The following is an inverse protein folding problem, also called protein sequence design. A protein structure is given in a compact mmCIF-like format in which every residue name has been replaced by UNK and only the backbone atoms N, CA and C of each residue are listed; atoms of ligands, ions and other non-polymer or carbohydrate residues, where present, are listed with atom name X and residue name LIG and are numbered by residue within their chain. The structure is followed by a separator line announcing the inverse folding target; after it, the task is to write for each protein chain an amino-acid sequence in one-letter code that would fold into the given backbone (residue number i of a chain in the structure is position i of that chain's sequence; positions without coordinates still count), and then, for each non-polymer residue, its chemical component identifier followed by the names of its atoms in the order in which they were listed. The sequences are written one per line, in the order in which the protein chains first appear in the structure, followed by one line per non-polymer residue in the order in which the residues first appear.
data_IF_018631938441
#
_entry.id   IF_018631938441
#
_cell.length_a   1.000
_cell.length_b   1.000
_cell.length_c   1.000
_cell.angle_alpha   90.00
_cell.angle_beta   90.00
_cell.angle_gamma   90.00
#
_symmetry.space_group_name_H-M   'P 1'
#
loop_
_entity.id
_entity.type
_entity.pdbx_description
1 polymer ?
#
# COMPACT_ATOMS: atom_id res chain seq x y z
N UNK A 1 6.70 29.35 -29.31
CA UNK A 1 7.63 28.65 -28.63
C UNK A 1 7.16 27.69 -27.97
N UNK A 2 7.35 26.53 -28.10
CA UNK A 2 7.24 24.90 -27.40
C UNK A 2 7.67 25.44 -25.99
N UNK A 3 6.49 24.48 -25.68
CA UNK A 3 6.97 22.95 -24.89
C UNK A 3 6.09 22.22 -23.89
N UNK A 4 6.39 20.88 -24.55
CA UNK A 4 5.46 20.02 -23.76
C UNK A 4 6.21 19.29 -22.36
N UNK A 5 5.94 19.15 -21.31
CA UNK A 5 6.29 18.59 -20.21
C UNK A 5 6.08 16.69 -20.38
N UNK A 6 7.22 16.03 -20.29
CA UNK A 6 7.57 14.97 -20.21
C UNK A 6 8.14 14.63 -18.88
N UNK A 7 7.43 13.51 -18.17
CA UNK A 7 7.77 13.45 -16.83
C UNK A 7 9.13 12.37 -16.89
N UNK A 8 9.67 12.42 -16.05
CA UNK A 8 10.87 11.65 -15.67
C UNK A 8 10.77 10.78 -14.65
N UNK A 9 11.41 9.99 -14.78
CA UNK A 9 11.08 8.22 -13.62
C UNK A 9 12.39 7.92 -14.34
N UNK A 10 13.13 7.29 -13.36
CA UNK A 10 14.36 6.49 -13.16
C UNK A 10 15.44 6.58 -13.82
N UNK A 11 16.37 6.58 -12.26
CA UNK A 11 18.02 5.89 -12.40
C UNK A 11 18.22 5.69 -11.41
N UNK A 12 18.72 4.66 -10.89
CA UNK A 12 19.64 3.77 -9.81
C UNK A 12 19.57 2.47 -10.24
N UNK A 13 21.11 2.76 -11.16
CA UNK A 13 21.57 1.48 -11.09
C UNK A 13 23.27 2.24 -12.28
N UNK A 14 24.13 2.18 -11.89
CA UNK A 14 24.91 0.95 -11.62
C UNK A 14 26.26 1.43 -11.06
N UNK A 15 26.81 0.91 -9.75
CA UNK A 15 28.48 0.89 -9.58
C UNK A 15 29.01 -0.21 -10.00
N UNK A 16 29.52 0.38 -11.38
CA UNK A 16 30.56 -0.83 -12.45
C UNK A 16 32.02 -0.36 -12.03
N UNK A 17 32.50 -1.27 -11.46
CA UNK A 17 34.26 -0.80 -11.11
C UNK A 17 34.84 -1.56 -12.67
N UNK A 18 35.54 -0.68 -13.73
CA UNK A 18 36.09 -1.66 -14.63
C UNK A 18 37.68 -1.46 -14.10
N UNK A 19 37.67 -3.56 -14.03
CA UNK A 19 39.01 -3.80 -14.33
C UNK A 19 39.43 -4.59 -15.41
N UNK A 20 40.43 -4.11 -16.07
CA UNK A 20 40.90 -4.44 -17.35
C UNK A 20 41.05 -5.96 -17.70
N UNK A 21 40.67 -6.47 -18.86
CA UNK A 21 41.09 -7.67 -19.00
C UNK A 21 42.36 -7.96 -19.51
N UNK A 22 42.93 -8.78 -19.01
CA UNK A 22 44.01 -9.45 -18.94
C UNK A 22 43.78 -11.17 -19.12
N UNK A 23 44.01 -11.63 -20.03
CA UNK A 23 43.59 -13.13 -20.55
C UNK A 23 44.13 -14.21 -19.87
N UNK A 24 43.45 -14.93 -18.79
CA UNK A 24 43.74 -15.82 -17.56
C UNK A 24 44.16 -16.89 -18.78
N UNK A 25 45.15 -17.60 -18.17
CA UNK A 25 45.41 -18.47 -19.13
C UNK A 25 44.49 -20.06 -19.06
N UNK A 26 43.83 -20.91 -19.68
CA UNK A 26 43.20 -22.10 -19.47
C UNK A 26 44.00 -23.01 -18.34
N UNK A 27 42.67 -22.84 -16.97
CA UNK A 27 42.82 -23.52 -15.83
C UNK A 27 42.47 -25.02 -16.13
N UNK A 28 43.25 -25.84 -16.21
CA UNK A 28 42.68 -27.35 -16.12
C UNK A 28 41.42 -27.87 -14.65
N UNK A 29 40.60 -27.41 -14.62
CA UNK A 29 40.26 -27.51 -13.07
C UNK A 29 38.54 -28.22 -13.67
N UNK A 30 38.12 -28.11 -14.73
CA UNK A 30 36.22 -27.96 -15.15
C UNK A 30 35.44 -29.09 -14.41
N UNK A 31 35.85 -29.65 -13.14
CA UNK A 31 35.13 -30.52 -12.54
C UNK A 31 35.26 -31.18 -11.18
N UNK A 32 35.73 -29.67 -10.92
CA UNK A 32 35.80 -29.99 -9.07
C UNK A 32 34.67 -29.26 -8.45
N UNK A 33 34.80 -27.80 -8.58
CA UNK A 33 33.53 -26.85 -8.32
C UNK A 33 32.19 -27.33 -8.28
N UNK A 34 31.56 -27.50 -9.30
CA UNK A 34 30.30 -28.00 -9.82
C UNK A 34 30.00 -28.66 -8.93
N UNK A 35 30.71 -29.86 -8.17
CA UNK A 35 30.10 -30.93 -7.28
C UNK A 35 29.59 -30.25 -5.68
N UNK A 36 30.40 -29.04 -5.39
CA UNK A 36 30.52 -28.72 -3.82
C UNK A 36 29.40 -27.80 -4.28
N UNK A 37 29.08 -27.20 -5.25
CA UNK A 37 27.86 -26.35 -5.59
C UNK A 37 26.52 -26.72 -5.55
N UNK A 38 26.65 -27.77 -6.12
CA UNK A 38 25.45 -28.75 -6.00
C UNK A 38 24.84 -29.18 -5.02
N UNK A 39 25.73 -30.06 -4.10
CA UNK A 39 25.62 -30.34 -2.66
C UNK A 39 25.49 -28.79 -1.42
N UNK A 40 26.09 -27.68 -1.88
CA UNK A 40 25.88 -26.56 -1.08
C UNK A 40 24.16 -26.25 -1.36
N UNK A 41 23.97 -26.01 -2.71
CA UNK A 41 22.62 -25.54 -2.86
C UNK A 41 21.58 -26.41 -2.86
N UNK A 42 22.05 -27.65 -2.41
CA UNK A 42 20.60 -29.11 -1.90
C UNK A 42 21.05 -28.78 -0.04
N UNK A 43 21.81 -28.10 0.36
CA UNK A 43 21.84 -27.87 1.73
C UNK A 43 21.02 -26.96 2.16
N UNK A 44 20.98 -25.53 1.15
CA UNK A 44 20.17 -24.71 1.06
C UNK A 44 18.66 -24.47 1.18
N UNK A 45 18.18 -25.67 0.42
CA UNK A 45 17.35 -25.89 -0.20
C UNK A 45 16.51 -26.45 0.81
N UNK A 46 17.12 -27.55 2.26
CA UNK A 46 16.83 -27.79 3.17
C UNK A 46 16.50 -26.83 4.65
N UNK A 47 17.10 -25.51 4.39
CA UNK A 47 16.98 -24.38 4.68
C UNK A 47 15.22 -23.89 4.83
N UNK A 48 14.52 -23.55 5.90
CA UNK A 48 13.34 -23.40 5.69
C UNK A 48 13.53 -21.72 6.09
N UNK A 49 12.43 -20.92 4.88
CA UNK A 49 12.25 -19.48 4.68
C UNK A 49 11.32 -19.22 5.76
N UNK A 50 11.85 -19.01 7.27
CA UNK A 50 10.96 -18.89 7.83
C UNK A 50 10.36 -17.65 7.78
N UNK A 51 11.04 -16.31 7.59
CA UNK A 51 10.53 -15.01 7.39
C UNK A 51 10.04 -14.30 6.08
N UNK A 52 9.33 -13.50 5.69
CA UNK A 52 8.59 -12.84 4.81
C UNK A 52 8.44 -11.61 4.75
N UNK A 53 8.47 -10.91 3.52
CA UNK A 53 8.23 -9.48 3.67
C UNK A 53 7.41 -9.80 2.53
N UNK A 54 6.18 -8.73 1.56
CA UNK A 54 5.48 -8.43 1.31
C UNK A 54 5.22 -6.95 0.57
N UNK A 55 5.19 -6.54 -0.28
CA UNK A 55 4.57 -5.36 -0.48
C UNK A 55 3.45 -5.43 -1.67
N UNK A 56 2.48 -5.02 -1.64
CA UNK A 56 1.43 -5.27 -2.40
C UNK A 56 0.39 -3.80 -2.27
N UNK A 57 0.23 -3.76 -4.37
CA UNK A 57 -0.64 -2.78 -4.53
C UNK A 57 -2.01 -3.12 -4.14
N UNK A 58 -3.33 -2.11 -3.12
CA UNK A 58 -4.33 -2.53 -2.91
C UNK A 58 -5.24 -1.46 -3.49
N UNK A 59 -6.47 -2.45 -3.76
CA UNK A 59 -7.37 -1.83 -4.24
C UNK A 59 -8.65 -1.81 -2.95
N UNK A 60 -9.45 -1.45 -2.46
CA UNK A 60 -10.39 -0.96 -1.81
C UNK A 60 -12.40 -0.61 -1.56
N UNK A 61 -12.68 -1.11 -1.90
CA UNK A 61 -14.16 -1.24 -1.98
C UNK A 61 -15.10 -1.07 -0.23
N UNK A 62 -15.69 0.17 -0.02
CA UNK A 62 -16.47 0.36 1.07
C UNK A 62 -17.68 -0.56 0.93
N UNK A 63 -18.33 -1.05 2.13
CA UNK A 63 -19.42 -1.67 1.58
C UNK A 63 -21.01 -0.71 3.01
N UNK A 64 -21.79 -1.35 3.05
CA UNK A 64 -22.89 -1.03 3.62
C UNK A 64 -23.50 0.43 3.93
N UNK A 65 -23.82 0.82 5.04
CA UNK A 65 -23.67 2.36 5.65
C UNK A 65 -22.53 3.27 4.96
N UNK A 66 -21.27 2.82 5.41
CA UNK A 66 -20.30 3.39 5.31
C UNK A 66 -19.97 3.64 3.21
N UNK A 67 -20.31 2.40 2.63
CA UNK A 67 -20.22 2.78 1.14
C UNK A 67 -21.15 4.02 0.85
N UNK A 68 -22.67 3.85 1.57
CA UNK A 68 -23.64 4.98 1.16
C UNK A 68 -23.08 6.44 1.60
N UNK A 69 -22.27 6.63 2.85
CA UNK A 69 -22.07 7.89 3.24
C UNK A 69 -20.22 8.07 2.44
N UNK A 70 -19.83 7.71 1.84
CA UNK A 70 -18.77 7.60 0.52
C UNK A 70 -19.01 8.01 -0.48
N UNK A 71 -20.33 7.83 -0.61
CA UNK A 71 -20.76 7.87 -2.23
C UNK A 71 -21.68 8.74 -2.06
N UNK A 72 -22.05 9.45 -0.93
CA UNK A 72 -22.78 10.84 -0.69
C UNK A 72 -21.68 12.45 -0.75
N UNK A 73 -20.15 11.61 -0.69
CA UNK A 73 -19.51 12.74 -0.51
C UNK A 73 -18.75 12.33 -2.09
N UNK A 74 -19.04 11.94 -3.32
CA UNK A 74 -18.73 11.29 -4.11
C UNK A 74 -17.09 10.54 -4.63
N UNK A 75 -17.07 9.58 -3.14
CA UNK A 75 -16.04 8.90 -2.68
C UNK A 75 -16.47 7.17 -2.99
N UNK A 76 -16.05 6.16 -3.76
CA UNK A 76 -16.33 5.19 -3.93
C UNK A 76 -16.01 3.80 -3.76
N UNK A 77 -14.08 4.26 -4.12
CA UNK A 77 -13.39 2.91 -3.67
C UNK A 77 -12.26 3.43 -3.28
N UNK A 78 -11.06 3.01 -2.84
CA UNK A 78 -9.82 3.86 -2.38
C UNK A 78 -8.69 3.05 -3.01
N UNK A 79 -7.71 3.65 -3.43
CA UNK A 79 -6.61 2.58 -3.90
C UNK A 79 -5.17 2.91 -3.07
N UNK A 80 -4.36 2.05 -2.75
CA UNK A 80 -2.82 2.12 -2.30
C UNK A 80 -1.79 1.14 -2.35
N UNK A 81 -1.28 0.84 -0.71
CA UNK A 81 -0.35 0.24 -0.76
C UNK A 81 -0.13 -0.62 0.43
N UNK A 82 0.36 -1.95 0.73
CA UNK A 82 0.45 -2.68 1.81
C UNK A 82 1.40 -3.14 2.01
N UNK A 83 2.36 -3.24 2.97
CA UNK A 83 3.51 -3.77 3.62
C UNK A 83 3.05 -5.06 4.38
N UNK A 84 3.43 -6.27 4.06
CA UNK A 84 2.74 -6.88 5.24
C UNK A 84 4.10 -8.23 5.43
N UNK A 85 4.54 -8.68 6.61
CA UNK A 85 5.87 -9.13 6.88
C UNK A 85 5.47 -10.19 8.13
N UNK A 86 5.76 -11.39 8.20
CA UNK A 86 6.03 -12.12 9.61
C UNK A 86 6.92 -12.74 9.26
N UNK A 87 6.44 -13.87 10.71
CA UNK A 87 7.56 -15.12 10.83
C UNK A 87 6.63 -16.65 10.65
N UNK A 88 6.82 -17.60 9.97
CA UNK A 88 6.50 -18.53 9.48
C UNK A 88 6.75 -19.78 10.33
N UNK A 89 6.27 -20.47 10.79
CA UNK A 89 6.83 -22.16 11.91
C UNK A 89 7.02 -22.60 10.82
N UNK A 90 8.13 -23.71 11.31
CA UNK A 90 9.07 -24.34 10.40
C UNK A 90 7.74 -26.24 10.40
N UNK A 91 7.78 -26.46 11.27
CA UNK A 91 7.25 -27.34 11.57
C UNK A 91 5.40 -27.95 11.39
N UNK A 92 4.29 -26.53 11.00
CA UNK A 92 3.57 -25.95 10.92
C UNK A 92 3.34 -25.36 9.58
N UNK A 93 2.45 -25.32 8.63
CA UNK A 93 1.84 -24.52 7.80
C UNK A 93 1.25 -22.78 8.75
N UNK A 94 1.63 -22.30 10.02
CA UNK A 94 1.13 -22.01 10.46
C UNK A 94 2.52 -20.67 10.19
N UNK A 95 1.83 -19.34 9.93
CA UNK A 95 2.71 -17.64 10.40
C UNK A 95 2.13 -16.77 11.14
N UNK A 96 2.43 -16.13 12.09
CA UNK A 96 2.03 -15.16 12.27
C UNK A 96 2.96 -13.58 11.93
N UNK A 97 2.32 -12.59 11.54
CA UNK A 97 3.18 -11.02 11.22
C UNK A 97 2.07 -9.84 11.41
N UNK A 98 2.12 -8.87 10.68
CA UNK A 98 1.89 -7.75 10.51
C UNK A 98 1.50 -7.22 9.17
N UNK A 99 0.68 -6.48 9.54
CA UNK A 99 -0.17 -5.80 7.56
C UNK A 99 -0.33 -4.22 7.72
N UNK A 100 0.60 -3.32 7.39
CA UNK A 100 0.46 -1.83 7.59
C UNK A 100 -0.44 -1.75 6.00
N UNK A 101 -1.25 -1.06 5.79
CA UNK A 101 -1.91 -0.53 4.91
C UNK A 101 -1.78 1.22 4.75
N UNK A 102 -1.54 1.38 3.34
CA UNK A 102 -2.32 3.15 3.21
C UNK A 102 -3.16 3.03 1.94
N UNK A 103 -4.49 3.90 2.52
CA UNK A 103 -5.65 3.66 1.18
C UNK A 103 -6.07 4.83 1.20
N UNK A 104 -6.06 5.27 0.12
CA UNK A 104 -6.24 6.70 -1.01
C UNK A 104 -7.56 6.66 -0.82
N UNK A 105 -8.75 7.64 -0.91
CA UNK A 105 -9.86 8.11 -1.45
C UNK A 105 -9.79 8.84 -1.53
N UNK A 106 -9.43 9.02 -2.73
CA UNK A 106 -9.47 10.26 -3.55
C UNK A 106 -9.68 11.95 -3.22
N UNK A 107 -9.58 12.84 -4.18
CA UNK A 107 -9.45 14.19 -3.78
C UNK A 107 -10.63 15.12 -4.52
N UNK A 108 -11.03 15.87 -3.94
CA UNK A 108 -11.99 16.88 -4.42
C UNK A 108 -11.13 18.25 -4.14
N UNK A 109 -10.81 18.66 -5.30
CA UNK A 109 -10.30 19.92 -5.42
C UNK A 109 -11.52 21.09 -6.33
N UNK A 110 -11.93 21.75 -5.66
CA UNK A 110 -12.68 23.24 -6.26
C UNK A 110 -12.06 24.55 -6.62
N UNK A 111 -11.77 24.82 -7.06
CA UNK A 111 -11.59 26.54 -7.13
C UNK A 111 -12.40 27.56 -7.45
N UNK A 112 -12.44 28.70 -6.47
CA UNK A 112 -13.50 30.04 -7.04
C UNK A 112 -13.08 30.59 -6.84
N UNK A 113 -13.62 31.56 -8.15
CA UNK A 113 -13.63 33.08 -8.10
C UNK A 113 -13.94 33.74 -7.67
N UNK A 114 -13.36 34.55 -6.18
CA UNK A 114 -14.46 35.67 -5.77
C UNK A 114 -14.18 37.18 -6.11
N UNK A 115 -14.96 38.03 -6.65
CA UNK A 115 -14.44 39.23 -6.88
C UNK A 115 -14.23 39.73 -5.75
N UNK A 116 -13.79 40.59 -5.26
CA UNK A 116 -13.16 41.06 -4.25
C UNK A 116 -12.84 42.68 -5.12
N UNK A 117 -13.39 43.84 -4.06
CA UNK A 117 -12.83 44.97 -4.07
C UNK A 117 -11.97 45.46 -3.59
N UNK A 118 -10.48 45.47 -3.49
CA UNK A 118 -8.85 45.79 -2.37
C UNK A 118 -8.82 47.35 -3.18
N UNK A 119 -8.87 48.26 -2.06
CA UNK A 119 -8.59 49.65 -2.50
C UNK A 119 -9.54 50.55 -3.49
N UNK A 120 -10.83 49.90 -3.78
CA UNK A 120 -11.34 50.30 -5.34
C UNK A 120 -11.06 50.15 -6.22
N UNK A 121 -10.47 49.03 -6.27
CA UNK A 121 -10.13 48.37 -7.55
C UNK A 121 -10.41 46.75 -7.60
N UNK A 122 -11.49 46.62 -8.70
CA UNK A 122 -11.92 45.57 -8.61
C UNK A 122 -10.86 44.09 -9.26
N UNK A 123 -10.48 43.10 -8.16
CA UNK A 123 -10.09 41.86 -8.30
C UNK A 123 -10.45 40.78 -8.61
N UNK A 124 -9.91 39.64 -9.03
CA UNK A 124 -10.96 38.60 -9.06
C UNK A 124 -9.72 38.12 -8.21
N UNK A 125 -10.27 37.42 -7.00
CA UNK A 125 -9.81 36.25 -6.50
C UNK A 125 -9.62 34.60 -6.47
N UNK A 126 -8.97 33.67 -6.56
CA UNK A 126 -8.59 32.63 -6.26
C UNK A 126 -8.45 31.88 -5.51
N UNK A 127 -9.51 31.33 -4.82
CA UNK A 127 -9.30 30.07 -3.73
C UNK A 127 -9.54 28.86 -4.27
N UNK A 128 -8.92 28.22 -3.69
CA UNK A 128 -8.69 26.38 -3.82
C UNK A 128 -9.19 26.08 -2.64
N UNK A 129 -10.26 24.97 -2.87
CA UNK A 129 -10.66 23.99 -1.28
C UNK A 129 -9.96 22.95 -1.85
N UNK A 130 -9.05 21.67 -1.08
CA UNK A 130 -8.93 20.88 -1.50
C UNK A 130 -9.32 19.57 -0.10
N UNK A 131 -9.92 18.82 -0.18
CA UNK A 131 -10.34 17.50 0.60
C UNK A 131 -9.86 16.10 0.27
N UNK A 132 -9.03 15.51 1.40
CA UNK A 132 -8.31 14.50 0.99
C UNK A 132 -8.97 12.85 2.15
N UNK A 133 -8.98 12.26 2.02
CA UNK A 133 -9.30 11.03 2.98
C UNK A 133 -8.22 10.15 2.75
N UNK A 134 -7.80 9.86 3.87
CA UNK A 134 -6.62 8.24 3.90
C UNK A 134 -7.22 6.98 5.06
N UNK A 135 -6.72 6.46 4.76
CA UNK A 135 -7.02 5.08 5.85
C UNK A 135 -5.89 4.31 5.85
N UNK A 136 -5.15 3.99 6.95
CA UNK A 136 -4.22 3.58 7.52
C UNK A 136 -4.61 2.12 8.29
N UNK A 137 -4.81 1.07 7.76
CA UNK A 137 -5.07 -0.28 8.56
C UNK A 137 -3.76 -0.85 8.94
N UNK A 138 -3.51 -0.96 10.31
CA UNK A 138 -2.65 -2.08 11.16
C UNK A 138 -3.37 -2.92 11.60
N UNK A 139 -2.70 -4.06 11.18
CA UNK A 139 -3.41 -5.38 11.97
C UNK A 139 -2.36 -6.56 11.82
N UNK A 140 -2.34 -7.22 13.07
CA UNK A 140 -1.70 -8.18 12.96
C UNK A 140 -2.29 -9.62 12.98
N UNK A 141 -2.19 -10.19 12.36
CA UNK A 141 -2.80 -11.09 11.63
C UNK A 141 -1.78 -13.37 11.81
N UNK A 142 -2.95 -13.83 11.82
CA UNK A 142 -2.22 -15.23 11.66
C UNK A 142 -3.01 -15.89 10.22
N UNK A 143 -1.63 -16.73 9.62
CA UNK A 143 -1.98 -17.09 8.57
C UNK A 143 -1.39 -18.73 8.56
N UNK A 144 -2.37 -19.13 7.74
CA UNK A 144 -2.22 -20.16 7.29
C UNK A 144 -1.72 -20.61 5.54
N UNK A 145 -0.72 -21.09 5.33
CA UNK A 145 0.05 -21.12 4.11
C UNK A 145 0.75 -22.58 3.41
N UNK A 146 0.10 -23.41 3.31
CA UNK A 146 0.47 -24.69 2.92
C UNK A 146 1.08 -24.36 1.69
N UNK A 147 2.42 -25.18 1.61
CA UNK A 147 3.50 -25.06 0.46
C UNK A 147 3.13 -26.46 -0.45
N UNK A 148 2.41 -26.38 -1.74
CA UNK A 148 2.29 -26.85 -2.47
C UNK A 148 2.84 -27.01 -3.90
N UNK A 149 4.36 -26.87 -3.63
CA UNK A 149 5.55 -26.22 -4.62
C UNK A 149 5.40 -25.25 -5.38
N UNK A 150 5.04 -24.94 -6.44
CA UNK A 150 4.87 -23.72 -7.00
C UNK A 150 4.21 -22.97 -6.89
N UNK A 151 2.72 -23.47 -5.75
CA UNK A 151 1.70 -22.43 -5.52
C UNK A 151 1.98 -22.24 -3.93
N UNK A 152 1.15 -21.50 -3.35
CA UNK A 152 0.91 -21.59 -1.61
C UNK A 152 -0.07 -20.81 -1.93
N UNK A 153 -1.34 -21.28 -1.47
CA UNK A 153 -2.43 -21.07 -0.74
C UNK A 153 -2.86 -20.64 0.32
N UNK A 154 -3.23 -19.19 0.95
CA UNK A 154 -3.09 -19.16 2.37
C UNK A 154 -4.53 -18.40 2.75
N UNK A 155 -4.86 -18.71 3.58
CA UNK A 155 -6.26 -17.94 4.29
C UNK A 155 -5.02 -17.52 5.74
N UNK A 156 -5.89 -16.10 5.82
CA UNK A 156 -5.39 -15.19 6.92
C UNK A 156 -6.79 -14.73 7.98
N UNK A 157 -6.10 -14.60 9.43
CA UNK A 157 -7.08 -13.76 9.94
C UNK A 157 -6.72 -12.74 10.93
N UNK A 158 -6.95 -12.02 10.97
CA UNK A 158 -6.72 -10.63 12.38
C UNK A 158 -7.20 -9.68 13.00
N UNK A 159 -7.18 -8.84 13.17
CA UNK A 159 -7.36 -8.04 14.30
C UNK A 159 -6.53 -6.69 14.26
N UNK A 160 -6.97 -5.46 14.74
CA UNK A 160 -6.08 -4.57 14.78
C UNK A 160 -6.96 -3.15 14.73
N UNK A 161 -6.28 -2.19 13.74
CA UNK A 161 -7.12 -0.51 14.22
C UNK A 161 -7.13 0.31 13.15
N UNK A 162 -7.72 0.80 12.08
CA UNK A 162 -7.57 1.61 11.45
C UNK A 162 -8.18 3.49 11.44
N UNK A 163 -6.43 3.53 11.38
CA UNK A 163 -6.54 5.13 11.49
C UNK A 163 -7.03 5.54 10.23
N UNK A 164 -8.39 6.41 10.39
CA UNK A 164 -8.71 7.46 9.37
C UNK A 164 -8.71 8.78 9.70
N UNK A 165 -8.83 9.53 8.56
CA UNK A 165 -7.98 10.54 8.39
C UNK A 165 -8.86 11.28 7.58
N UNK A 166 -8.75 12.88 7.98
CA UNK A 166 -9.76 13.34 6.61
C UNK A 166 -9.51 15.08 6.66
N UNK A 167 -8.56 15.35 5.69
CA UNK A 167 -7.76 16.65 5.60
C UNK A 167 -9.01 17.94 5.04
N UNK A 168 -8.95 18.78 5.38
CA UNK A 168 -9.44 19.83 4.71
C UNK A 168 -8.40 21.20 4.69
N UNK A 169 -7.97 21.77 3.37
CA UNK A 169 -7.04 22.63 3.07
C UNK A 169 -8.08 23.89 2.17
N UNK A 170 -7.71 25.21 2.62
CA UNK A 170 -8.33 26.24 2.02
C UNK A 170 -7.57 26.98 1.17
N UNK A 171 -6.81 27.30 0.56
CA UNK A 171 -5.90 28.61 0.04
C UNK A 171 -6.44 29.09 -0.54
N UNK A 172 -6.35 30.78 0.49
CA UNK A 172 -6.65 31.78 -0.48
C UNK A 172 -5.68 32.70 -0.77
N UNK A 173 -5.54 33.42 -2.09
CA UNK A 173 -4.40 34.20 -2.67
C UNK A 173 -4.45 35.59 -2.18
N UNK A 174 -5.36 35.96 -0.74
CA UNK A 174 -5.46 37.31 -0.13
C UNK A 174 -4.80 36.78 0.83
N UNK A 175 -3.91 35.75 1.43
CA UNK A 175 -3.10 35.51 2.41
C UNK A 175 -3.96 34.67 3.53
N UNK A 176 -5.18 33.76 3.52
CA UNK A 176 -5.95 33.09 4.42
C UNK A 176 -5.52 31.54 3.84
N UNK A 177 -5.08 30.85 5.42
CA UNK A 177 -4.70 28.96 4.62
C UNK A 177 -5.48 28.49 6.29
N UNK A 178 -6.86 28.12 5.66
CA UNK A 178 -7.19 27.24 7.10
C UNK A 178 -7.07 25.74 6.62
N UNK A 179 -6.64 25.04 7.74
CA UNK A 179 -6.27 23.14 7.28
C UNK A 179 -7.18 23.15 8.72
N UNK A 180 -7.55 21.90 8.80
CA UNK A 180 -8.46 21.21 9.71
C UNK A 180 -7.97 19.86 9.46
N UNK A 181 -7.90 19.18 10.59
CA UNK A 181 -7.85 17.78 10.32
C UNK A 181 -9.00 17.23 11.39
N UNK A 182 -9.42 16.13 11.06
CA UNK A 182 -10.24 14.78 11.72
C UNK A 182 -9.61 13.89 11.51
N UNK A 183 -9.30 13.09 12.95
CA UNK A 183 -8.82 11.32 13.30
C UNK A 183 -9.52 10.82 13.81
N UNK A 184 -9.85 9.72 13.40
CA UNK A 184 -10.62 8.66 13.96
C UNK A 184 -10.07 7.22 13.59
N UNK A 185 -9.99 6.08 14.86
CA UNK A 185 -9.30 4.94 14.95
C UNK A 185 -10.44 3.83 15.92
N UNK A 186 -10.85 3.54 14.58
CA UNK A 186 -11.53 2.41 14.90
C UNK A 186 -11.18 0.79 15.07
N UNK A 187 -11.33 -0.23 16.37
CA UNK A 187 -11.08 -0.85 15.99
C UNK A 187 -11.44 -1.87 14.89
N UNK A 188 -11.10 -3.17 14.28
CA UNK A 188 -10.89 -4.00 13.13
C UNK A 188 -10.65 -5.93 13.73
N UNK A 189 -11.46 -6.45 12.72
CA UNK A 189 -11.36 -7.66 12.29
C UNK A 189 -11.33 -7.51 10.87
N UNK A 190 -10.23 -8.64 10.45
CA UNK A 190 -10.73 -9.32 9.07
C UNK A 190 -9.81 -10.49 8.76
N UNK A 191 -10.37 -11.10 7.68
CA UNK A 191 -10.35 -12.34 7.55
C UNK A 191 -10.25 -12.35 5.81
N UNK A 192 -9.09 -13.08 5.46
CA UNK A 192 -8.65 -13.08 3.71
C UNK A 192 -8.49 -13.94 3.37
N UNK A 193 -8.07 -14.26 1.93
CA UNK A 193 -7.56 -15.66 1.68
C UNK A 193 -6.99 -15.16 0.06
N UNK A 194 -5.65 -16.00 -0.30
CA UNK A 194 -4.69 -15.40 -0.87
C UNK A 194 -4.60 -16.88 -1.79
N UNK A 195 -3.48 -16.07 -2.79
CA UNK A 195 -2.59 -17.22 -3.93
C UNK A 195 -1.09 -16.56 -3.79
N UNK A 196 -0.10 -17.33 -2.81
CA UNK A 196 1.01 -16.95 -3.97
C UNK A 196 1.64 -17.80 -4.52
N UNK A 197 2.36 -17.31 -6.06
CA UNK A 197 2.85 -17.91 -7.11
C UNK A 197 4.30 -18.16 -6.97
N UNK A 198 5.34 -19.00 -6.97
CA UNK A 198 6.52 -18.86 -6.86
C UNK A 198 6.89 -18.82 -8.01
N UNK A 199 7.76 -17.56 -9.03
CA UNK A 199 8.13 -17.17 -9.78
C UNK A 199 9.95 -17.28 -9.81
N UNK A 200 10.42 -17.03 -8.42
CA UNK A 200 12.19 -17.40 -8.70
C UNK A 200 12.42 -17.74 -7.00
N UNK A 201 13.22 -19.00 -7.22
CA UNK A 201 14.07 -19.58 -6.21
C UNK A 201 15.92 -18.92 -6.33
N UNK A 202 16.38 -17.70 -5.55
CA UNK A 202 17.64 -17.43 -5.04
C UNK A 202 18.32 -18.02 -4.79
N UNK A 203 19.14 -18.69 -5.36
CA UNK A 203 20.62 -19.42 -4.28
C UNK A 203 22.19 -18.30 -3.93
N UNK A 204 22.04 -17.64 -3.26
CA UNK A 204 23.31 -17.13 -2.60
C UNK A 204 24.17 -17.72 -2.12
N UNK A 205 25.03 -18.76 -2.93
CA UNK A 205 25.67 -19.36 -2.47
C UNK A 205 27.22 -18.38 -1.58
N UNK A 206 27.91 -19.05 -0.14
CA UNK A 206 27.63 -20.08 0.57
C UNK A 206 26.45 -19.47 1.46
N UNK A 207 25.36 -18.76 1.57
CA UNK A 207 24.60 -18.56 2.75
C UNK A 207 23.34 -18.14 2.91
N UNK A 208 22.43 -17.79 1.66
CA UNK A 208 21.18 -17.50 1.71
C UNK A 208 19.94 -17.96 0.78
N UNK A 209 19.24 -18.66 1.00
CA UNK A 209 18.06 -18.85 0.08
C UNK A 209 17.14 -17.88 0.10
N UNK A 210 16.38 -17.07 -0.89
CA UNK A 210 15.24 -16.39 -1.42
C UNK A 210 14.67 -16.65 -2.01
N UNK A 211 12.63 -17.30 -1.55
CA UNK A 211 12.07 -17.49 -2.57
C UNK A 211 11.02 -16.16 -2.49
N UNK A 212 10.76 -15.86 -4.31
CA UNK A 212 10.30 -14.66 -4.60
C UNK A 212 8.90 -15.16 -4.81
N UNK A 213 7.60 -14.54 -4.73
CA UNK A 213 6.14 -15.13 -5.25
C UNK A 213 5.21 -13.89 -5.79
N UNK A 214 4.62 -13.97 -6.60
CA UNK A 214 3.73 -12.76 -7.09
C UNK A 214 2.71 -13.19 -5.94
N UNK A 215 1.99 -12.40 -5.13
CA UNK A 215 0.91 -12.59 -4.10
C UNK A 215 -0.64 -11.95 -4.97
N UNK A 216 -1.37 -12.62 -4.67
CA UNK A 216 -2.74 -12.31 -4.93
C UNK A 216 -3.57 -12.33 -3.66
N UNK A 217 -4.21 -11.77 -3.48
CA UNK A 217 -5.09 -12.23 -1.97
C UNK A 217 -6.56 -11.12 -1.85
N UNK A 218 -7.51 -11.70 -1.82
CA UNK A 218 -8.56 -10.48 -1.10
C UNK A 218 -9.22 -11.06 0.52
N UNK A 219 -9.31 -10.04 1.00
CA UNK A 219 -9.45 -9.79 2.66
C UNK A 219 -10.44 -8.87 2.51
N UNK A 220 -11.57 -9.72 3.71
CA UNK A 220 -12.95 -8.39 4.55
C UNK A 220 -12.29 -8.16 5.61
N UNK A 221 -12.35 -6.66 5.58
CA UNK A 221 -12.48 -6.18 6.73
C UNK A 221 -13.17 -5.60 7.58
N UNK A 222 -13.88 -6.18 8.59
CA UNK A 222 -15.25 -6.26 9.82
C UNK A 222 -14.35 -4.67 10.16
N UNK A 223 -14.94 -3.69 9.82
CA UNK A 223 -15.18 -1.92 11.26
C UNK A 223 -15.51 -1.95 12.38
N UNK A 224 -15.37 -2.04 13.17
CA UNK A 224 -16.22 -1.61 14.59
C UNK A 224 -17.17 -0.44 13.99
N UNK A 225 -18.37 -0.02 14.91
CA UNK A 225 -19.19 1.39 14.50
C UNK A 225 -17.91 2.52 15.31
N UNK A 226 -18.23 3.41 14.24
CA UNK A 226 -17.26 4.63 14.28
C UNK A 226 -18.40 5.64 13.99
N UNK A 227 -18.56 6.89 15.17
CA UNK A 227 -18.73 8.12 14.44
C UNK A 227 -17.62 8.55 13.37
N UNK A 228 -17.93 9.10 12.61
CA UNK A 228 -16.98 9.89 11.34
C UNK A 228 -17.37 11.08 11.03
N UNK A 229 -16.80 12.30 10.89
CA UNK A 229 -17.07 13.43 10.27
C UNK A 229 -15.71 13.82 9.53
N UNK A 230 -16.44 14.43 7.95
CA UNK A 230 -15.99 14.26 6.91
C UNK A 230 -16.54 15.74 6.46
N UNK A 231 -15.41 16.57 5.92
CA UNK A 231 -15.64 17.53 4.90
C UNK A 231 -16.07 17.35 3.38
N UNK A 232 -17.01 18.29 3.19
CA UNK A 232 -17.16 17.78 1.67
C UNK A 232 -17.44 19.46 1.05
N UNK A 233 -17.16 20.02 -0.10
CA UNK A 233 -16.93 21.62 -0.55
C UNK A 233 -18.85 21.62 -0.77
N UNK A 234 -19.28 22.61 -0.06
CA UNK A 234 -20.74 22.83 -0.82
C UNK A 234 -21.03 22.93 -1.91
N UNK A 235 -22.30 22.41 -2.58
CA UNK A 235 -22.64 22.28 -3.38
C UNK A 235 -23.43 23.67 -3.65
N UNK A 236 -23.77 24.82 -3.15
CA UNK A 236 -24.40 25.99 -3.41
C UNK A 236 -23.16 26.83 -4.13
N UNK A 237 -22.11 26.69 -4.74
CA UNK A 237 -21.15 27.22 -5.01
C UNK A 237 -20.38 28.42 -4.54
N UNK A 238 -20.21 28.04 -3.28
CA UNK A 238 -19.94 29.29 -1.85
C UNK A 238 -18.89 28.74 -1.67
N UNK A 239 -17.70 29.22 -0.78
CA UNK A 239 -16.44 28.98 -0.45
C UNK A 239 -16.75 28.40 0.63
N UNK A 240 -18.02 27.90 1.20
CA UNK A 240 -18.17 27.17 2.27
C UNK A 240 -17.85 25.45 2.18
N UNK A 241 -17.47 25.02 3.25
CA UNK A 241 -17.27 23.65 3.49
C UNK A 241 -18.32 22.93 4.91
N UNK A 242 -18.84 22.32 4.02
CA UNK A 242 -20.12 21.08 4.90
C UNK A 242 -19.17 20.12 5.46
N UNK A 243 -19.52 20.74 6.62
CA UNK A 243 -19.45 19.47 7.91
C UNK A 243 -20.27 18.18 7.56
N UNK A 244 -19.60 16.89 7.21
CA UNK A 244 -20.82 15.48 6.71
C UNK A 244 -20.69 14.52 8.28
N UNK A 245 -21.50 14.58 9.08
CA UNK A 245 -21.20 13.91 10.28
C UNK A 245 -22.22 12.58 9.83
N UNK A 246 -21.64 10.71 10.32
CA UNK A 246 -22.24 9.80 10.02
C UNK A 246 -21.54 8.56 10.97
N UNK A 247 -22.55 7.92 11.20
CA UNK A 247 -21.99 6.75 12.20
C UNK A 247 -22.53 5.45 11.45
N UNK A 248 -21.29 4.98 11.52
CA UNK A 248 -21.33 2.95 10.88
C UNK A 248 -20.44 2.43 11.01
N UNK A 249 -20.88 1.02 10.87
CA UNK A 249 -19.60 0.03 10.74
C UNK A 249 -18.30 0.40 9.50
N UNK A 250 -17.28 0.53 9.65
CA UNK A 250 -16.81 0.95 8.56
C UNK A 250 -15.88 -0.54 7.65
N UNK A 251 -16.92 -1.08 7.06
CA UNK A 251 -16.32 -2.32 6.61
C UNK A 251 -15.71 -2.39 4.64
N UNK A 252 -15.04 -3.11 4.48
CA UNK A 252 -14.14 -2.82 3.71
C UNK A 252 -14.03 -4.54 2.60
N UNK A 253 -14.05 -4.43 1.42
CA UNK A 253 -13.58 -5.90 0.74
C UNK A 253 -11.82 -5.06 0.29
N UNK A 254 -10.89 -5.66 0.63
CA UNK A 254 -9.97 -5.47 -0.08
C UNK A 254 -9.16 -6.18 -1.38
N UNK A 255 -8.93 -6.03 -2.15
CA UNK A 255 -7.85 -6.48 -3.35
C UNK A 255 -6.27 -5.92 -3.37
N UNK A 256 -6.20 -7.10 -2.94
CA UNK A 256 -4.30 -7.11 -3.36
C UNK A 256 -3.26 -7.64 -4.10
N UNK A 257 -2.43 -7.00 -5.29
CA UNK A 257 -1.99 -8.11 -5.61
C UNK A 257 -0.24 -7.20 -5.59
N UNK A 258 0.61 -7.64 -5.39
CA UNK A 258 2.07 -7.63 -5.09
C UNK A 258 3.23 -9.02 -5.43
N UNK A 259 4.24 -8.40 -4.52
CA UNK A 259 5.69 -9.47 -4.79
C UNK A 259 5.60 -9.39 -3.29
N UNK A 260 5.73 -10.75 -3.06
CA UNK A 260 6.67 -11.57 -1.42
C UNK A 260 8.21 -12.41 -1.73
N UNK A 261 9.16 -11.92 -0.49
CA UNK A 261 9.89 -12.40 -0.49
C UNK A 261 9.85 -13.10 1.20
N UNK A 262 10.35 -14.35 0.70
CA UNK A 262 11.00 -15.26 1.54
C UNK A 262 12.13 -15.53 2.08
N UNK A 263 12.78 -15.54 3.43
CA UNK A 263 14.15 -15.55 3.52
C UNK A 263 14.66 -16.71 5.09
#
# INVERSE_FOLDING_TARGET
MRHRIAVALATMLTLSAAYGQQPEPAIAGAGRDTFDEEQQIERLRQKPLNWFGSLTFVYSQPRGNFKRFLDSINTSWGLGFSFNGGYKFTDVPVAIGADVGVLFYGSQERTYQTPLVIGGIPRTVYDTVNTSIVFIPITVLARIAPDIGWVQPYVEAGAGLTVISSTYSLKSNVGGEQNNNRTHVPFQYSVGAGLNVKVADVFNLPVSRQAYYVNLGLRYIYGDWSDYTFWKVADDGSRSVETITGASRTDLYVITLGVQVAF
#
